data_IF_018700754127
#
_entry.id   IF_018700754127
#
_cell.length_a   1.000
_cell.length_b   1.000
_cell.length_c   1.000
_cell.angle_alpha   90.00
_cell.angle_beta   90.00
_cell.angle_gamma   90.00
#
_symmetry.space_group_name_H-M   'P 1'
#
loop_
_entity.id
_entity.type
_entity.pdbx_description
1 polymer ?
#
# COMPACT_ATOMS: atom_id res chain seq x y z
N UNK A 1 -17.31 33.69 49.58
CA UNK A 1 -16.99 33.08 48.88
C UNK A 1 -17.94 33.74 47.34
N UNK A 2 -17.27 34.80 46.42
CA UNK A 2 -18.40 35.31 45.62
C UNK A 2 -19.08 34.60 44.86
N UNK A 3 -20.46 34.34 44.22
CA UNK A 3 -21.47 34.06 44.32
C UNK A 3 -21.65 33.92 42.37
N UNK A 4 -20.36 35.11 41.81
CA UNK A 4 -19.77 35.00 40.40
C UNK A 4 -18.25 34.51 39.86
N UNK A 5 -18.27 34.31 40.96
CA UNK A 5 -16.40 33.51 41.52
C UNK A 5 -17.18 31.89 40.67
N UNK A 6 -17.71 31.54 41.76
CA UNK A 6 -18.88 30.17 41.69
C UNK A 6 -19.68 29.89 40.36
N UNK A 7 -20.21 30.70 40.17
CA UNK A 7 -21.45 30.26 38.80
C UNK A 7 -20.05 30.60 37.68
N UNK A 8 -18.71 31.11 37.53
CA UNK A 8 -17.64 30.76 36.60
C UNK A 8 -17.10 29.82 36.27
N UNK A 9 -17.24 29.21 38.34
CA UNK A 9 -15.89 27.96 38.28
C UNK A 9 -17.52 26.74 37.58
N UNK A 10 -18.88 26.74 38.10
CA UNK A 10 -19.42 25.50 37.50
C UNK A 10 -19.53 25.58 36.07
N UNK A 11 -19.79 26.77 35.18
CA UNK A 11 -19.77 26.73 33.88
C UNK A 11 -18.44 26.03 32.90
N UNK A 12 -17.73 26.90 33.85
CA UNK A 12 -16.29 26.27 33.31
C UNK A 12 -15.57 24.74 33.56
N UNK A 13 -16.50 23.89 34.87
CA UNK A 13 -16.09 22.63 35.04
C UNK A 13 -16.80 21.90 34.03
N UNK A 14 -18.25 22.37 33.82
CA UNK A 14 -19.22 21.81 32.78
C UNK A 14 -18.78 21.72 31.33
N UNK A 15 -17.89 22.65 31.23
CA UNK A 15 -17.30 23.00 29.94
C UNK A 15 -16.02 21.97 29.59
N UNK A 16 -14.83 21.92 30.52
CA UNK A 16 -14.42 21.03 30.97
C UNK A 16 -14.52 19.50 30.90
N UNK A 17 -15.76 19.19 31.68
CA UNK A 17 -15.87 17.84 31.86
C UNK A 17 -16.41 17.35 30.21
N UNK A 18 -17.36 18.35 29.51
CA UNK A 18 -17.97 17.97 28.15
C UNK A 18 -17.22 17.75 26.83
N UNK A 19 -16.02 18.24 27.44
CA UNK A 19 -15.01 18.24 26.47
C UNK A 19 -13.67 17.27 26.51
N UNK A 20 -14.29 16.27 27.48
CA UNK A 20 -13.43 15.19 28.12
C UNK A 20 -12.19 15.64 28.34
N UNK A 21 -12.05 16.70 29.33
CA UNK A 21 -10.74 17.49 29.91
C UNK A 21 -9.69 16.11 31.06
N UNK A 22 -11.08 15.61 31.62
CA UNK A 22 -10.60 14.80 32.75
C UNK A 22 -10.12 13.39 32.22
N UNK A 23 -10.26 13.01 30.99
CA UNK A 23 -10.39 11.81 30.06
C UNK A 23 -8.71 12.29 29.34
N UNK A 24 -8.38 13.63 29.14
CA UNK A 24 -6.72 13.52 28.37
C UNK A 24 -5.64 13.12 29.37
N UNK A 25 -5.66 13.53 29.96
CA UNK A 25 -4.27 12.33 30.88
C UNK A 25 -4.56 11.08 31.30
N UNK A 26 -5.92 10.53 30.79
CA UNK A 26 -5.69 8.76 30.34
C UNK A 26 -5.38 8.43 29.05
N UNK A 27 -6.05 9.41 28.64
CA UNK A 27 -5.37 9.04 26.78
C UNK A 27 -4.19 8.86 26.30
N UNK A 28 -3.10 10.33 26.92
CA UNK A 28 -1.99 10.66 27.14
C UNK A 28 -1.62 9.46 27.23
N UNK A 29 -1.55 9.45 28.56
CA UNK A 29 -1.11 7.77 29.49
C UNK A 29 -1.15 6.32 28.70
N UNK A 30 -2.04 5.96 28.29
CA UNK A 30 -2.66 4.80 27.47
C UNK A 30 -1.72 5.40 26.02
N UNK A 31 -1.42 6.05 25.22
CA UNK A 31 -1.08 6.24 23.79
C UNK A 31 0.44 6.27 24.33
N UNK A 32 1.03 6.97 25.42
CA UNK A 32 2.59 6.83 25.53
C UNK A 32 2.91 5.61 25.62
N UNK A 33 2.15 4.52 26.65
CA UNK A 33 2.45 3.29 27.75
C UNK A 33 2.40 2.41 26.00
N UNK A 34 1.67 2.65 25.20
CA UNK A 34 1.35 1.59 23.93
C UNK A 34 2.57 1.84 23.21
N UNK A 35 3.24 2.82 23.11
CA UNK A 35 3.94 3.62 21.81
C UNK A 35 5.41 3.64 22.46
N UNK A 36 5.41 3.15 24.30
CA UNK A 36 6.91 2.91 24.82
C UNK A 36 6.98 4.54 24.93
N UNK A 37 6.67 5.14 25.15
CA UNK A 37 7.60 6.70 25.64
C UNK A 37 7.35 6.79 26.95
N UNK A 38 8.66 6.59 27.37
CA UNK A 38 9.21 6.79 28.90
C UNK A 38 8.79 7.99 29.40
N UNK A 39 8.73 8.26 30.75
CA UNK A 39 8.51 9.09 31.77
C UNK A 39 9.15 10.25 31.49
N UNK A 40 10.56 9.36 30.94
CA UNK A 40 11.84 10.30 31.03
C UNK A 40 11.41 11.53 29.88
N UNK A 41 11.14 10.96 28.41
CA UNK A 41 11.05 11.14 27.26
C UNK A 41 9.42 12.51 27.43
N UNK A 42 8.62 11.83 28.64
CA UNK A 42 7.79 13.05 28.24
C UNK A 42 8.07 14.25 29.26
N UNK A 43 9.30 13.92 29.93
CA UNK A 43 9.37 15.72 30.58
C UNK A 43 10.30 16.31 29.85
N UNK A 44 11.40 15.47 29.09
CA UNK A 44 12.18 16.22 27.90
C UNK A 44 11.15 17.36 27.35
N UNK A 45 12.19 18.54 26.47
CA UNK A 45 11.63 19.21 25.19
C UNK A 45 11.97 18.39 23.84
N UNK A 46 11.18 18.92 23.36
CA UNK A 46 10.95 17.82 21.83
C UNK A 46 12.41 17.75 20.87
N UNK A 47 12.79 19.26 21.12
CA UNK A 47 13.83 19.44 20.35
C UNK A 47 15.53 18.38 21.33
N UNK A 48 15.16 17.93 22.15
CA UNK A 48 16.58 17.30 22.91
C UNK A 48 16.14 15.77 22.61
N UNK A 49 15.03 15.33 22.09
CA UNK A 49 14.69 14.17 22.22
C UNK A 49 15.70 13.71 20.95
N UNK A 50 15.77 11.98 20.52
CA UNK A 50 16.33 12.08 19.22
C UNK A 50 15.06 11.65 18.27
N UNK A 51 16.19 11.34 17.22
CA UNK A 51 15.11 11.25 15.65
C UNK A 51 13.75 10.15 16.41
N UNK A 52 14.18 8.69 16.39
CA UNK A 52 13.29 7.59 16.56
C UNK A 52 12.39 8.21 17.75
N UNK A 53 13.21 9.06 18.90
CA UNK A 53 12.00 9.47 19.98
C UNK A 53 11.28 10.71 19.55
N UNK A 54 11.17 11.29 18.46
CA UNK A 54 10.69 11.98 17.87
C UNK A 54 9.79 11.96 17.11
N UNK A 55 9.75 10.39 16.41
CA UNK A 55 8.82 9.77 15.37
C UNK A 55 7.77 8.91 16.42
N UNK A 56 8.01 8.57 17.44
CA UNK A 56 7.22 7.71 18.36
C UNK A 56 6.47 9.13 18.82
N UNK A 57 6.49 10.11 19.36
CA UNK A 57 5.75 11.43 20.25
C UNK A 57 5.38 11.60 19.17
N UNK A 58 5.47 12.14 17.58
CA UNK A 58 4.19 12.61 16.73
C UNK A 58 3.23 11.45 16.78
N UNK A 59 4.02 10.61 16.17
CA UNK A 59 2.68 9.18 16.47
C UNK A 59 1.82 9.35 16.76
N UNK A 60 2.67 9.16 18.69
CA UNK A 60 1.31 9.70 19.44
C UNK A 60 0.61 10.54 19.75
N UNK A 61 0.94 11.90 18.77
CA UNK A 61 0.19 13.32 18.60
C UNK A 61 -0.90 12.85 17.50
N UNK A 62 -0.41 12.46 16.39
CA UNK A 62 -1.19 11.97 15.33
C UNK A 62 -2.50 11.02 15.76
N UNK A 63 -2.54 10.15 16.64
CA UNK A 63 -2.98 8.47 17.33
C UNK A 63 -4.30 9.84 18.23
N UNK A 64 -4.08 10.56 18.85
CA UNK A 64 -4.57 11.47 20.20
C UNK A 64 -5.59 12.61 18.98
N UNK A 65 -5.10 12.59 17.87
CA UNK A 65 -6.06 13.39 16.71
C UNK A 65 -6.99 13.21 16.79
N UNK A 66 -8.34 13.33 17.07
CA UNK A 66 -9.71 12.80 16.13
C UNK A 66 -9.63 13.46 14.58
N UNK A 67 -9.05 12.20 13.79
CA UNK A 67 -9.13 12.38 12.30
C UNK A 67 -9.73 11.53 11.69
N UNK A 68 -10.31 11.63 10.63
CA UNK A 68 -11.04 10.70 9.57
C UNK A 68 -10.27 9.87 9.21
N UNK A 69 -9.17 10.64 8.61
CA UNK A 69 -8.20 9.28 8.03
C UNK A 69 -6.65 9.91 8.43
N UNK A 70 -5.94 8.60 8.69
CA UNK A 70 -5.02 8.47 8.90
C UNK A 70 -3.37 8.16 7.94
N UNK A 71 -3.12 9.11 7.71
CA UNK A 71 -2.25 8.67 6.96
C UNK A 71 -0.78 8.39 7.25
N UNK A 72 0.02 6.75 7.51
CA UNK A 72 1.26 6.46 7.79
C UNK A 72 2.10 6.10 6.90
N UNK A 73 3.82 6.98 7.00
CA UNK A 73 4.62 6.22 6.02
C UNK A 73 5.35 5.74 7.00
N UNK A 74 5.80 4.69 7.10
CA UNK A 74 7.00 3.58 7.76
C UNK A 74 6.75 3.68 8.81
N UNK A 75 5.36 3.34 9.39
CA UNK A 75 4.73 3.31 11.23
C UNK A 75 5.89 3.00 11.91
N UNK A 76 6.51 1.57 11.76
CA UNK A 76 7.13 0.90 11.84
C UNK A 76 8.64 0.66 12.55
N UNK A 77 9.06 1.96 11.78
CA UNK A 77 10.38 2.28 11.68
C UNK A 77 10.88 3.39 13.28
N UNK A 78 11.98 2.47 14.18
CA UNK A 78 11.99 2.79 15.56
C UNK A 78 10.84 2.93 16.42
N UNK A 79 9.95 1.66 16.15
CA UNK A 79 9.05 1.09 17.45
C UNK A 79 9.76 -0.36 17.63
N UNK A 80 9.83 -0.57 18.97
CA UNK A 80 9.67 -1.57 19.43
C UNK A 80 8.59 -2.97 19.07
N UNK A 81 8.96 -4.30 19.54
CA UNK A 81 8.00 -5.06 18.91
C UNK A 81 6.43 -5.21 19.57
N UNK A 82 6.91 -4.04 20.97
CA UNK A 82 5.77 -3.95 21.88
C UNK A 82 4.70 -2.73 21.09
N UNK A 83 5.50 -1.40 20.59
CA UNK A 83 4.89 -0.27 20.08
C UNK A 83 4.35 -1.03 18.98
N UNK A 84 4.92 -1.40 17.87
CA UNK A 84 4.40 -1.69 16.82
C UNK A 84 3.06 -2.62 17.24
N UNK A 85 2.82 -3.82 17.46
CA UNK A 85 1.60 -4.72 18.34
C UNK A 85 0.79 -3.57 18.71
N UNK A 86 0.99 -2.57 19.88
CA UNK A 86 0.09 -1.72 19.98
C UNK A 86 -0.87 -0.73 18.67
N UNK A 87 0.24 -0.45 18.02
CA UNK A 87 -0.18 0.37 16.76
C UNK A 87 -0.91 -0.55 15.45
N UNK A 88 -0.74 -1.91 15.77
CA UNK A 88 -1.54 -3.14 14.89
C UNK A 88 -3.23 -3.14 15.17
N UNK A 89 -3.16 -3.14 16.70
CA UNK A 89 -4.22 -3.26 17.37
C UNK A 89 -4.77 -1.43 17.65
N UNK A 90 -4.40 -0.60 17.40
CA UNK A 90 -4.48 0.37 17.41
C UNK A 90 -5.75 0.57 16.11
N UNK A 91 -4.71 0.00 15.08
CA UNK A 91 -5.51 0.89 13.80
C UNK A 91 -6.37 -0.30 13.24
N UNK A 92 -6.38 -1.44 13.89
CA UNK A 92 -7.90 -2.45 14.14
C UNK A 92 -9.02 -2.27 14.28
N UNK A 93 -8.65 -1.07 15.36
CA UNK A 93 -9.93 -0.16 16.13
C UNK A 93 -10.16 1.25 15.79
N UNK A 94 -9.56 1.20 14.77
CA UNK A 94 -9.57 2.92 14.65
C UNK A 94 -11.19 2.85 13.37
N UNK A 95 -11.37 3.84 13.62
CA UNK A 95 -13.31 4.18 12.79
C UNK A 95 -12.73 4.65 10.91
N UNK A 96 -11.75 5.56 11.41
CA UNK A 96 -11.68 6.15 9.75
C UNK A 96 -10.79 5.41 8.85
N UNK A 97 -10.47 6.09 8.11
CA UNK A 97 -9.68 5.50 6.88
C UNK A 97 -8.60 5.40 7.44
N UNK A 98 -7.53 3.97 7.36
CA UNK A 98 -5.89 3.62 7.21
C UNK A 98 -5.20 4.07 5.83
N UNK A 99 -4.36 4.80 5.49
CA UNK A 99 -3.22 4.67 4.27
C UNK A 99 -1.66 4.62 5.14
N UNK A 100 -1.52 3.24 4.81
CA UNK A 100 0.08 3.09 5.32
C UNK A 100 0.74 2.60 3.98
N UNK A 101 2.03 3.29 3.96
CA UNK A 101 3.21 2.67 3.21
C UNK A 101 4.34 1.72 4.17
N UNK A 102 4.24 0.96 4.24
CA UNK A 102 5.56 0.47 5.04
C UNK A 102 6.33 -1.12 4.07
N UNK A 103 7.34 -0.89 4.16
CA UNK A 103 8.21 -2.59 4.04
C UNK A 103 8.29 -3.80 4.84
N UNK A 104 7.56 -3.72 5.89
CA UNK A 104 7.27 -4.43 7.01
C UNK A 104 6.01 -5.32 6.39
N UNK A 105 5.48 -6.42 6.48
CA UNK A 105 4.91 -7.99 5.42
C UNK A 105 4.29 -8.14 6.88
N UNK A 106 4.60 -8.12 8.24
CA UNK A 106 3.85 -8.35 8.89
C UNK A 106 2.98 -7.69 9.09
N UNK A 107 3.56 -6.04 10.11
CA UNK A 107 2.78 -5.09 10.03
C UNK A 107 1.37 -5.00 8.94
N UNK A 108 1.75 -4.99 7.11
CA UNK A 108 1.09 -5.23 6.37
C UNK A 108 -0.35 -6.31 6.61
N UNK A 109 0.22 -7.50 7.07
CA UNK A 109 -0.65 -8.49 6.78
C UNK A 109 -1.25 -8.23 8.09
N UNK A 110 -1.34 -7.99 9.40
CA UNK A 110 -1.95 -7.79 9.95
C UNK A 110 -3.12 -6.57 10.22
N UNK A 111 -2.72 -5.48 9.48
CA UNK A 111 -3.19 -4.22 9.61
C UNK A 111 -3.88 -3.72 8.63
N UNK A 112 -3.72 -4.14 7.72
CA UNK A 112 -4.53 -3.86 6.02
C UNK A 112 -5.42 -4.72 5.63
N UNK A 113 -6.51 -4.65 4.90
CA UNK A 113 -7.71 -5.48 4.24
C UNK A 113 -7.83 -4.74 3.18
N UNK A 114 -6.78 -3.91 2.32
CA UNK A 114 -6.66 -3.61 0.80
C UNK A 114 -5.50 -3.45 0.23
N UNK A 115 -4.50 -3.74 -0.57
CA UNK A 115 -3.30 -3.35 -1.27
C UNK A 115 -3.40 -2.52 -2.53
N UNK A 116 -2.82 -1.50 -2.28
CA UNK A 116 -2.47 -0.98 -3.34
C UNK A 116 -1.06 -1.15 -3.95
N UNK A 117 -0.66 -1.45 -5.03
CA UNK A 117 0.57 -1.61 -5.69
C UNK A 117 0.83 -0.52 -6.70
N UNK A 118 1.99 0.12 -6.41
CA UNK A 118 2.26 1.60 -7.98
C UNK A 118 3.44 0.73 -8.32
N UNK A 119 3.00 0.55 -9.31
CA UNK A 119 4.54 -0.07 -10.35
C UNK A 119 4.41 0.19 -12.01
N UNK A 120 5.32 1.15 -12.02
CA UNK A 120 5.49 1.57 -13.62
C UNK A 120 4.94 2.96 -14.16
N UNK A 121 4.26 3.74 -12.87
CA UNK A 121 3.55 4.81 -12.81
C UNK A 121 1.59 4.10 -13.01
N UNK A 122 1.50 2.60 -12.53
CA UNK A 122 0.15 2.42 -12.92
C UNK A 122 -0.16 1.69 -11.62
N UNK A 123 -1.38 1.93 -11.27
CA UNK A 123 -1.81 1.14 -9.73
C UNK A 123 -2.74 0.28 -10.05
N UNK A 124 -2.69 -1.28 -9.64
CA UNK A 124 -3.17 -2.40 -9.15
C UNK A 124 -4.01 -2.21 -7.96
N UNK A 125 -4.67 -2.55 -7.43
CA UNK A 125 -5.64 -2.71 -6.29
C UNK A 125 -6.05 -4.55 -6.08
N UNK A 126 -5.48 -4.75 -4.83
CA UNK A 126 -5.84 -5.44 -4.40
C UNK A 126 -7.39 -5.68 -3.00
N UNK A 127 -7.84 -6.63 -3.28
CA UNK A 127 -9.23 -6.39 -1.98
C UNK A 127 -8.36 -7.68 -1.30
N UNK A 128 -7.74 -7.18 0.30
CA UNK A 128 -7.16 -8.47 1.15
C UNK A 128 -5.83 -7.78 1.92
N UNK A 129 -5.49 -8.62 2.75
CA UNK A 129 -4.48 -8.34 2.91
C UNK A 129 -2.80 -8.57 2.12
N UNK A 130 -1.40 -8.26 2.99
CA UNK A 130 -0.32 -8.55 2.44
C UNK A 130 -0.19 -10.12 1.43
N UNK A 131 -0.82 -10.79 2.48
CA UNK A 131 -0.45 -12.37 2.23
C UNK A 131 -1.27 -13.10 1.23
N UNK A 132 -2.59 -12.19 0.76
CA UNK A 132 -3.50 -12.69 -0.37
C UNK A 132 -2.89 -11.84 -1.30
N UNK A 133 -2.18 -10.03 -1.25
CA UNK A 133 -1.85 -9.42 -2.43
C UNK A 133 -0.81 -10.29 -3.20
N UNK A 134 0.37 -11.23 -1.74
CA UNK A 134 1.41 -11.46 -2.41
C UNK A 134 0.71 -13.20 -3.37
N UNK A 135 0.00 -13.76 -3.11
CA UNK A 135 -0.93 -14.88 -4.09
C UNK A 135 -1.48 -14.77 -4.98
N UNK A 136 -2.38 -13.34 -5.04
CA UNK A 136 -2.95 -12.88 -5.90
C UNK A 136 -2.01 -12.51 -7.43
N UNK A 137 -1.16 -11.48 -6.64
CA UNK A 137 0.08 -10.90 -7.86
C UNK A 137 0.66 -11.90 -9.02
N UNK A 138 0.93 -13.49 -8.01
CA UNK A 138 1.61 -14.50 -8.80
C UNK A 138 0.64 -14.82 -10.07
N UNK A 139 -0.48 -14.99 -9.23
CA UNK A 139 -1.58 -15.71 -10.15
C UNK A 139 -1.82 -14.55 -11.79
N UNK A 140 -1.85 -13.84 -11.16
CA UNK A 140 -2.57 -12.18 -12.31
C UNK A 140 -1.08 -12.74 -13.60
N UNK A 141 -0.05 -12.62 -12.78
CA UNK A 141 1.40 -12.82 -13.59
C UNK A 141 1.20 -13.95 -14.52
N UNK A 142 0.69 -14.82 -13.73
CA UNK A 142 0.63 -16.64 -14.74
C UNK A 142 -0.39 -16.49 -15.05
N UNK A 143 -1.26 -15.77 -15.25
CA UNK A 143 -3.04 -15.76 -16.59
C UNK A 143 -2.21 -14.71 -17.69
N UNK A 144 -1.65 -13.18 -17.08
CA UNK A 144 -0.94 -12.54 -18.61
C UNK A 144 0.15 -13.26 -18.88
N UNK A 145 1.12 -13.94 -18.76
CA UNK A 145 2.08 -14.93 -19.25
C UNK A 145 1.02 -15.97 -20.55
N UNK A 146 0.34 -16.83 -19.28
CA UNK A 146 -0.44 -18.11 -20.29
C UNK A 146 -0.83 -17.50 -21.77
N UNK A 147 -1.55 -15.63 -21.50
CA UNK A 147 -2.31 -15.38 -22.54
C UNK A 147 -1.00 -14.68 -23.24
N UNK A 148 -0.03 -14.07 -23.20
CA UNK A 148 1.18 -13.79 -24.20
C UNK A 148 1.47 -14.97 -24.82
N UNK A 149 1.54 -16.08 -24.06
CA UNK A 149 2.03 -17.14 -25.06
C UNK A 149 1.14 -17.73 -25.87
N UNK A 150 -0.35 -17.65 -25.37
CA UNK A 150 -0.81 -18.40 -26.41
C UNK A 150 -1.16 -17.19 -27.59
N UNK A 151 -1.11 -15.69 -27.58
CA UNK A 151 -1.00 -15.05 -28.63
C UNK A 151 0.08 -15.07 -29.04
N UNK A 152 1.30 -15.12 -28.84
CA UNK A 152 2.72 -15.84 -29.90
C UNK A 152 2.40 -16.80 -30.34
N UNK A 153 2.08 -17.88 -29.99
CA UNK A 153 1.56 -18.90 -30.44
C UNK A 153 0.82 -18.69 -31.92
N UNK A 154 -0.09 -18.14 -31.53
CA UNK A 154 -1.35 -17.55 -32.87
C UNK A 154 -0.62 -16.34 -33.67
N UNK A 155 0.62 -15.68 -33.38
CA UNK A 155 1.11 -14.89 -33.76
C UNK A 155 1.91 -15.79 -35.05
N UNK A 156 2.66 -16.69 -34.25
CA UNK A 156 3.66 -18.12 -35.58
C UNK A 156 2.93 -18.64 -36.05
N UNK A 157 1.85 -19.41 -35.86
CA UNK A 157 0.59 -19.69 -36.99
C UNK A 157 0.46 -19.09 -37.90
N UNK A 158 -0.09 -17.75 -37.80
CA UNK A 158 -0.40 -16.74 -38.68
C UNK A 158 0.76 -16.29 -39.62
N UNK A 159 1.90 -16.25 -39.54
CA UNK A 159 2.94 -16.26 -39.83
C UNK A 159 3.52 -16.94 -40.94
N UNK A 160 3.16 -18.77 -40.29
CA UNK A 160 3.42 -19.40 -41.38
C UNK A 160 2.50 -19.84 -42.57
N UNK A 161 1.41 -19.08 -41.89
CA UNK A 161 0.43 -19.45 -42.91
C UNK A 161 0.66 -18.22 -43.95
N UNK A 162 1.28 -16.81 -43.58
CA UNK A 162 1.02 -15.75 -44.33
C UNK A 162 2.23 -16.10 -45.90
N UNK A 163 3.38 -16.84 -45.32
CA UNK A 163 4.44 -17.05 -45.85
C UNK A 163 4.05 -17.82 -46.69
N UNK A 164 3.09 -19.06 -46.57
CA UNK A 164 2.79 -20.11 -47.65
C UNK A 164 2.24 -19.28 -48.61
N UNK A 165 1.44 -18.41 -47.96
CA UNK A 165 0.12 -17.70 -49.19
C UNK A 165 1.14 -17.09 -49.84
N UNK A 166 2.02 -16.09 -49.21
CA UNK A 166 3.00 -15.77 -50.55
C UNK A 166 3.75 -16.16 -51.55
N UNK A 167 4.36 -17.60 -50.96
CA UNK A 167 5.14 -18.25 -51.99
C UNK A 167 3.90 -19.24 -52.74
N UNK A 168 2.35 -18.93 -52.83
CA UNK A 168 1.79 -19.39 -53.72
C UNK A 168 1.34 -18.65 -54.68
N UNK A 169 1.11 -16.87 -53.87
CA UNK A 169 1.29 -15.65 -55.22
C UNK A 169 2.40 -15.67 -55.96
N UNK A 170 3.26 -15.61 -56.00
CA UNK A 170 4.43 -15.89 -56.69
C UNK A 170 4.27 -16.60 -57.78
N UNK A 171 3.61 -17.63 -57.48
CA UNK A 171 2.85 -18.89 -58.75
C UNK A 171 1.76 -18.21 -59.78
N UNK A 172 1.38 -16.91 -59.32
CA UNK A 172 0.32 -16.06 -60.02
C UNK A 172 -1.01 -16.06 -59.79
N UNK A 173 -1.38 -16.24 -58.54
CA UNK A 173 -2.75 -16.09 -57.88
C UNK A 173 -2.62 -14.67 -57.08
N UNK A 174 -3.36 -14.04 -57.49
CA UNK A 174 -3.34 -12.52 -56.91
C UNK A 174 -4.12 -12.27 -55.92
N UNK A 175 -5.38 -13.21 -55.46
CA UNK A 175 -6.62 -13.30 -54.44
C UNK A 175 -5.21 -13.95 -53.42
N UNK A 176 -4.81 -14.63 -53.56
CA UNK A 176 -3.84 -14.80 -52.02
C UNK A 176 -2.90 -14.19 -51.83
N UNK A 177 -1.55 -13.11 -52.85
CA UNK A 177 -1.31 -11.95 -52.36
C UNK A 177 -1.98 -10.78 -51.45
N UNK A 178 -3.44 -10.57 -51.76
CA UNK A 178 -4.21 -9.54 -50.83
C UNK A 178 -4.34 -10.31 -49.76
N UNK A 179 -4.40 -11.83 -49.68
CA UNK A 179 -5.08 -12.45 -47.96
C UNK A 179 -4.02 -12.27 -47.14
N UNK A 180 -2.56 -12.50 -48.11
CA UNK A 180 -1.03 -12.30 -47.50
C UNK A 180 -0.97 -11.38 -46.42
N UNK A 181 -1.27 -10.00 -47.25
CA UNK A 181 -1.30 -8.77 -46.84
C UNK A 181 -2.40 -8.35 -45.51
N UNK A 182 -3.44 -8.90 -45.24
CA UNK A 182 -4.45 -8.48 -44.74
C UNK A 182 -4.27 -9.60 -43.58
N UNK A 183 -3.15 -10.55 -43.57
CA UNK A 183 -3.26 -11.75 -42.61
C UNK A 183 -1.79 -10.64 -41.97
N UNK A 184 -1.20 -10.11 -42.46
CA UNK A 184 0.71 -9.39 -41.79
C UNK A 184 -0.08 -8.42 -41.32
N UNK A 185 -1.46 -7.64 -41.85
CA UNK A 185 -1.97 -6.19 -40.96
C UNK A 185 -2.24 -6.97 -39.44
N UNK A 186 -2.91 -8.03 -39.44
CA UNK A 186 -3.22 -8.88 -38.91
C UNK A 186 -2.33 -8.96 -37.39
N UNK A 187 -1.26 -9.50 -37.78
CA UNK A 187 -0.34 -9.99 -37.04
C UNK A 187 0.34 -8.46 -35.88
N UNK A 188 0.35 -7.69 -37.23
CA UNK A 188 0.96 -6.32 -36.57
C UNK A 188 -0.05 -5.76 -35.24
N UNK A 189 -1.12 -5.98 -35.50
CA UNK A 189 -1.86 -5.62 -34.31
C UNK A 189 -1.64 -6.42 -33.48
N UNK A 190 -1.50 -7.54 -33.42
CA UNK A 190 -1.31 -8.35 -32.17
C UNK A 190 0.02 -8.54 -32.02
N UNK A 191 0.82 -7.83 -32.54
CA UNK A 191 2.20 -7.60 -31.78
C UNK A 191 2.49 -6.35 -30.59
N UNK A 192 1.28 -5.75 -30.22
CA UNK A 192 1.59 -4.75 -30.00
C UNK A 192 1.51 -5.06 -28.16
N UNK A 193 1.19 -6.27 -27.78
CA UNK A 193 1.14 -6.56 -26.35
C UNK A 193 2.86 -7.64 -26.22
N UNK A 194 3.06 -6.42 -25.23
CA UNK A 194 4.46 -6.74 -24.42
C UNK A 194 4.84 -7.65 -23.12
N UNK A 195 5.66 -8.33 -23.96
CA UNK A 195 5.72 -9.28 -22.45
C UNK A 195 5.66 -8.98 -21.45
N UNK A 196 4.84 -9.69 -20.30
CA UNK A 196 4.69 -9.35 -18.74
C UNK A 196 6.23 -9.59 -17.95
N UNK A 197 6.44 -8.87 -17.57
CA UNK A 197 7.69 -8.32 -16.90
C UNK A 197 7.69 -8.79 -15.38
N UNK A 198 8.19 -9.46 -14.71
CA UNK A 198 8.41 -9.51 -13.21
C UNK A 198 9.00 -8.87 -12.66
N UNK A 199 8.21 -8.78 -11.59
CA UNK A 199 9.22 -7.32 -10.71
C UNK A 199 10.81 -7.83 -10.29
N UNK A 200 11.75 -7.33 -10.35
CA UNK A 200 13.18 -7.99 -9.80
C UNK A 200 12.90 -8.07 -8.54
N UNK A 201 13.34 -9.21 -8.02
CA UNK A 201 13.32 -9.95 -6.54
C UNK A 201 15.08 -8.72 -6.19
N UNK A 202 15.31 -7.85 -5.61
CA UNK A 202 16.42 -7.49 -5.14
C UNK A 202 16.95 -8.35 -4.30
N UNK A 203 17.57 -9.31 -5.08
CA UNK A 203 18.35 -10.39 -3.88
C UNK A 203 19.81 -9.18 -3.42
N UNK A 204 19.77 -8.72 -2.35
CA UNK A 204 20.43 -8.07 -1.49
C UNK A 204 21.52 -8.89 -0.99
N UNK A 205 22.41 -9.85 -1.79
CA UNK A 205 23.62 -10.43 -1.49
C UNK A 205 24.50 -9.89 -0.45
N UNK A 206 24.11 -10.14 0.78
CA UNK A 206 25.20 -9.58 2.00
C UNK A 206 26.31 -10.41 1.70
N UNK A 207 27.53 -10.42 1.05
CA UNK A 207 28.73 -11.26 1.11
C UNK A 207 29.63 -10.42 2.56
N UNK A 208 29.64 -11.59 3.65
CA UNK A 208 30.21 -11.21 4.76
C UNK A 208 31.36 -10.85 5.00
#
# INVERSE_FOLDING_TARGET
>A
TDPAILKRYGSLSERFEVFGGYDTDVAISKVANGLSISDDMRGRLFDQLSGGEKTRVNLGRLILEDTDILLLDEPTNHLDLHATEWLEAYIQKFRGTVVAISHDRYFLDRSVNRVIEIENGKAEFYSGNYSFYAVEKERRYQERMKQYEKEQAKIAQLEKSAEQLRMWAFQGMDKTYRRAISMERRIERMRTTAKPTKARKMDARFTA
#
